data_IF_048488753587
#
_entry.id   IF_048488753587
#
_cell.length_a   1.000
_cell.length_b   1.000
_cell.length_c   1.000
_cell.angle_alpha   90.00
_cell.angle_beta   90.00
_cell.angle_gamma   90.00
#
_symmetry.space_group_name_H-M   'P 1'
#
loop_
_entity.id
_entity.type
_entity.pdbx_description
1 polymer ?
#
# COMPACT_ATOMS: atom_id res chain seq x y z
N UNK A 1 -24.92 11.12 18.51
CA UNK A 1 -23.46 10.17 18.26
C UNK A 1 -23.08 9.56 16.93
N UNK A 2 -24.03 9.04 16.55
CA UNK A 2 -23.44 8.42 14.77
C UNK A 2 -22.94 9.53 14.37
N UNK A 3 -23.29 10.56 13.77
CA UNK A 3 -23.13 11.41 13.13
C UNK A 3 -21.27 12.14 13.35
N UNK A 4 -20.73 11.93 14.43
CA UNK A 4 -19.55 12.17 14.80
C UNK A 4 -18.31 11.42 14.25
N UNK A 5 -18.87 9.75 14.57
CA UNK A 5 -18.50 8.33 14.25
C UNK A 5 -18.18 8.40 12.77
N UNK A 6 -19.02 8.74 11.86
CA UNK A 6 -19.07 9.29 10.88
C UNK A 6 -17.98 9.67 10.20
N UNK A 7 -17.98 11.25 10.73
CA UNK A 7 -17.19 12.30 10.38
C UNK A 7 -15.43 11.73 10.61
N UNK A 8 -15.62 10.75 11.76
CA UNK A 8 -14.21 10.47 12.16
C UNK A 8 -13.84 9.61 11.32
N UNK A 9 -14.80 9.10 10.81
CA UNK A 9 -13.90 7.45 9.77
C UNK A 9 -13.83 8.22 8.57
N UNK A 10 -14.76 8.65 7.73
CA UNK A 10 -14.80 9.36 6.35
C UNK A 10 -13.32 10.11 6.34
N UNK A 11 -12.69 11.43 7.73
CA UNK A 11 -11.69 11.61 7.70
C UNK A 11 -10.05 10.74 7.50
N UNK A 12 -10.55 9.54 8.39
CA UNK A 12 -8.66 8.75 8.24
C UNK A 12 -8.80 8.39 6.88
N UNK A 13 -9.82 7.16 6.04
CA UNK A 13 -9.85 6.95 4.80
C UNK A 13 -9.27 8.20 4.39
N UNK A 14 -9.29 9.31 4.16
CA UNK A 14 -8.73 10.29 3.29
C UNK A 14 -7.38 11.10 3.63
N UNK A 15 -7.22 10.76 5.37
CA UNK A 15 -5.94 11.01 5.86
C UNK A 15 -4.80 10.01 5.25
N UNK A 16 -5.23 8.44 5.60
CA UNK A 16 -4.59 7.24 4.60
C UNK A 16 -4.37 7.30 3.66
N UNK A 17 -5.30 7.73 2.48
CA UNK A 17 -4.85 8.07 0.98
C UNK A 17 -4.04 8.90 1.10
N UNK A 18 -3.98 10.36 1.74
CA UNK A 18 -2.94 11.61 1.70
C UNK A 18 -1.37 10.85 1.37
N UNK A 19 -1.73 10.50 2.99
CA UNK A 19 0.06 9.58 3.58
C UNK A 19 0.41 9.21 2.64
N UNK A 20 -0.22 7.92 1.75
CA UNK A 20 0.02 7.06 1.44
C UNK A 20 0.89 7.83 -0.14
N UNK A 21 -0.25 8.88 -0.58
CA UNK A 21 0.67 9.57 -1.95
C UNK A 21 1.74 10.90 -1.05
N UNK A 22 2.17 11.09 0.15
CA UNK A 22 3.44 11.92 0.04
C UNK A 22 4.27 10.71 0.13
N UNK A 23 4.12 9.55 0.71
CA UNK A 23 5.04 8.27 0.43
C UNK A 23 5.32 7.86 -0.58
N UNK A 24 4.40 8.33 -1.34
CA UNK A 24 4.93 7.45 -2.92
C UNK A 24 5.49 8.97 -3.64
N UNK A 25 5.00 9.92 -3.25
CA UNK A 25 5.53 10.99 -4.18
C UNK A 25 7.41 11.16 -3.56
N UNK A 26 7.75 10.68 -1.95
CA UNK A 26 8.75 10.78 -1.60
C UNK A 26 9.84 9.40 -2.20
N UNK A 27 9.44 8.86 -1.96
CA UNK A 27 9.87 7.41 -2.67
C UNK A 27 10.41 7.50 -3.76
N UNK A 28 9.12 7.87 -5.32
CA UNK A 28 9.77 8.45 -6.51
C UNK A 28 10.71 9.62 -6.64
N UNK A 29 10.95 10.54 -5.72
CA UNK A 29 11.60 11.63 -5.93
C UNK A 29 13.05 11.04 -5.75
N UNK A 30 13.28 10.54 -4.45
CA UNK A 30 14.30 9.57 -4.11
C UNK A 30 15.08 8.79 -5.25
N UNK A 31 13.99 8.14 -5.88
CA UNK A 31 14.24 7.31 -6.59
C UNK A 31 15.03 7.54 -7.96
N UNK A 32 14.37 8.52 -8.80
CA UNK A 32 14.41 9.25 -10.02
C UNK A 32 15.90 9.92 -9.19
N UNK A 33 16.04 11.26 -8.40
CA UNK A 33 17.50 11.44 -7.40
C UNK A 33 18.78 10.15 -7.63
N UNK A 34 18.58 9.36 -7.46
CA UNK A 34 19.27 8.06 -6.80
C UNK A 34 19.62 7.52 -8.30
N UNK A 35 18.89 6.95 -9.32
CA UNK A 35 19.20 6.68 -10.66
C UNK A 35 19.95 7.67 -11.31
N UNK A 36 19.65 9.15 -11.29
CA UNK A 36 20.05 9.98 -12.28
C UNK A 36 21.63 10.22 -11.92
N UNK A 37 22.15 9.97 -10.01
CA UNK A 37 23.36 10.02 -9.51
C UNK A 37 24.29 8.88 -9.41
N UNK A 38 23.51 8.09 -9.82
CA UNK A 38 24.40 6.28 -9.90
C UNK A 38 25.36 6.85 -11.06
N UNK A 39 26.90 6.76 -10.56
CA UNK A 39 27.78 6.72 -11.87
C UNK A 39 28.62 5.37 -11.68
N UNK A 40 27.96 4.25 -10.91
CA UNK A 40 27.96 2.81 -10.67
C UNK A 40 27.00 2.14 -10.59
N UNK A 41 27.03 0.56 -11.40
CA UNK A 41 25.84 -0.41 -11.20
C UNK A 41 26.08 -0.51 -9.81
N UNK A 42 26.83 -0.52 -8.97
CA UNK A 42 27.03 -1.41 -7.95
C UNK A 42 26.00 0.12 -6.78
N UNK A 43 25.85 1.12 -6.84
CA UNK A 43 25.29 2.44 -5.96
C UNK A 43 23.75 2.15 -6.44
N UNK A 44 23.61 1.82 -7.50
CA UNK A 44 21.91 1.52 -8.13
C UNK A 44 21.59 -0.11 -7.41
N UNK A 45 22.15 -0.56 -7.29
CA UNK A 45 21.69 -2.05 -6.40
C UNK A 45 21.76 -1.95 -4.82
N UNK A 46 22.50 -1.22 -4.23
CA UNK A 46 22.50 -1.15 -3.20
C UNK A 46 21.28 0.15 -2.88
N UNK A 47 20.80 0.60 -3.57
CA UNK A 47 19.84 1.78 -3.07
C UNK A 47 17.99 0.85 -3.86
N UNK A 48 18.55 -0.17 -4.38
CA UNK A 48 17.06 -1.07 -4.69
C UNK A 48 16.55 -1.47 -3.44
N UNK A 49 17.99 -2.45 -3.38
CA UNK A 49 17.62 -3.16 -1.80
C UNK A 49 17.14 -1.85 -0.28
N UNK A 50 17.52 -0.84 -0.50
CA UNK A 50 17.14 0.15 0.26
C UNK A 50 15.17 -0.12 0.24
N UNK A 51 14.85 0.07 -1.14
CA UNK A 51 13.55 -0.13 -1.54
C UNK A 51 12.82 -0.91 -0.83
N UNK A 52 13.75 -2.48 -1.06
CA UNK A 52 13.27 -3.89 -0.75
C UNK A 52 11.65 -3.31 0.22
N UNK A 53 12.17 -2.98 1.34
CA UNK A 53 10.61 -2.85 2.78
C UNK A 53 9.53 -1.96 2.04
N UNK A 54 9.43 -1.09 1.20
CA UNK A 54 8.10 -0.75 0.69
C UNK A 54 7.60 -1.93 -0.24
N UNK A 55 7.84 -2.80 -0.31
CA UNK A 55 7.10 -3.71 -1.05
C UNK A 55 7.73 -4.56 -2.53
N UNK A 56 9.03 -3.60 -2.58
CA UNK A 56 9.61 -3.96 -3.80
C UNK A 56 10.33 -5.33 -4.20
N UNK A 57 9.99 -6.52 -3.19
CA UNK A 57 10.82 -7.48 -3.70
C UNK A 57 10.64 -7.81 -4.98
N UNK A 58 10.25 -7.52 -6.06
CA UNK A 58 10.30 -7.96 -7.50
C UNK A 58 11.30 -6.96 -7.64
N UNK A 59 11.84 -6.16 -7.42
CA UNK A 59 13.25 -5.37 -7.98
C UNK A 59 14.72 -6.39 -7.88
N UNK A 60 14.24 -6.83 -5.98
CA UNK A 60 15.15 -7.52 -5.67
C UNK A 60 15.47 -8.91 -6.79
N UNK A 61 14.47 -10.26 -7.03
CA UNK A 61 13.83 -10.76 -7.84
C UNK A 61 14.74 -11.03 -9.18
N UNK A 62 14.56 -9.84 -10.00
CA UNK A 62 15.08 -9.09 -10.74
C UNK A 62 16.69 -8.90 -10.98
N UNK A 63 17.28 -8.58 -9.83
CA UNK A 63 18.57 -8.47 -9.79
C UNK A 63 18.92 -9.39 -9.23
N UNK A 64 18.84 -10.41 -8.62
CA UNK A 64 19.12 -11.60 -8.67
C UNK A 64 19.54 -12.40 -9.51
N UNK A 65 18.39 -12.12 -10.49
CA UNK A 65 18.73 -13.32 -11.69
C UNK A 65 20.15 -12.71 -12.29
N UNK A 66 20.78 -13.65 -12.56
CA UNK A 66 22.52 -13.66 -12.83
C UNK A 66 21.95 -13.01 -14.20
N UNK A 67 21.59 -12.49 -15.18
CA UNK A 67 21.65 -11.82 -16.43
C UNK A 67 22.65 -10.64 -16.36
N UNK A 68 23.49 -11.97 -17.69
CA UNK A 68 24.66 -10.52 -18.00
C UNK A 68 24.33 -9.23 -18.97
N UNK A 69 22.95 -8.68 -18.81
CA UNK A 69 22.57 -7.10 -19.20
C UNK A 69 22.06 -6.37 -17.84
N UNK A 70 23.10 -6.45 -17.26
CA UNK A 70 21.99 -4.93 -15.81
C UNK A 70 21.70 -3.62 -16.31
N UNK A 71 22.05 -3.25 -17.34
CA UNK A 71 21.25 -1.71 -18.04
C UNK A 71 19.97 -2.08 -18.52
N UNK A 72 19.64 -3.36 -18.73
CA UNK A 72 17.66 -3.84 -19.46
C UNK A 72 17.40 -3.84 -18.43
N UNK A 73 17.89 -4.38 -17.42
CA UNK A 73 17.29 -5.15 -16.37
C UNK A 73 16.87 -3.68 -14.76
N UNK A 74 18.00 -2.61 -15.17
CA UNK A 74 17.81 -1.37 -14.47
C UNK A 74 16.85 -0.59 -15.25
N UNK A 75 16.43 -0.24 -16.50
CA UNK A 75 15.67 0.45 -17.40
C UNK A 75 13.95 -0.70 -17.22
N UNK A 76 14.10 -1.65 -17.13
CA UNK A 76 13.04 -2.23 -17.34
C UNK A 76 12.13 -2.31 -15.64
N UNK A 77 12.89 -2.56 -14.79
CA UNK A 77 12.88 -2.02 -12.96
C UNK A 77 12.15 -0.62 -12.97
N UNK A 78 12.71 0.29 -13.13
CA UNK A 78 12.36 1.45 -13.49
C UNK A 78 10.82 1.69 -14.10
N UNK A 79 10.82 1.53 -15.32
CA UNK A 79 9.17 1.71 -15.77
C UNK A 79 8.33 0.53 -15.18
N UNK A 80 8.55 -0.50 -14.54
CA UNK A 80 8.08 -1.27 -13.75
C UNK A 80 7.68 -0.33 -12.61
N UNK A 81 8.74 0.38 -11.75
CA UNK A 81 8.65 0.82 -10.70
C UNK A 81 7.54 2.11 -10.78
N UNK A 82 7.47 2.80 -11.99
CA UNK A 82 6.41 3.57 -12.21
C UNK A 82 5.24 3.01 -12.85
N UNK A 83 5.26 2.29 -13.02
CA UNK A 83 3.96 1.29 -13.68
C UNK A 83 3.07 1.17 -12.32
N UNK A 84 3.57 0.26 -11.62
CA UNK A 84 2.82 0.02 -10.41
C UNK A 84 2.91 1.51 -9.34
N UNK A 85 3.65 2.82 -9.50
CA UNK A 85 3.43 3.49 -8.77
C UNK A 85 2.15 4.53 -9.35
N UNK A 86 2.01 4.55 -10.36
CA UNK A 86 0.57 5.44 -10.99
C UNK A 86 -0.66 4.09 -11.16
N UNK A 87 -0.89 2.96 -10.97
CA UNK A 87 -1.73 2.26 -10.39
C UNK A 87 -2.32 2.25 -9.14
N UNK A 88 -0.61 2.57 -8.14
CA UNK A 88 -1.68 2.68 -6.68
C UNK A 88 -1.83 4.36 -6.57
N UNK A 89 -1.39 5.28 -6.79
CA UNK A 89 -1.99 6.33 -7.30
C UNK A 89 -3.19 6.57 -7.56
N UNK A 90 -3.80 6.24 -8.41
CA UNK A 90 -5.32 5.89 -8.92
C UNK A 90 -5.61 5.19 -7.96
N UNK A 91 -5.60 4.30 -7.48
CA UNK A 91 -6.27 3.11 -6.29
C UNK A 91 -6.65 4.09 -5.08
N UNK A 92 -5.55 5.04 -4.87
CA UNK A 92 -5.64 6.19 -3.68
C UNK A 92 -6.20 7.05 -3.93
N UNK A 93 -6.64 7.54 -5.09
CA UNK A 93 -7.54 8.95 -5.52
C UNK A 93 -9.29 7.91 -5.27
N UNK A 94 -9.24 6.80 -5.61
CA UNK A 94 -10.32 5.87 -5.62
C UNK A 94 -10.65 6.18 -4.20
N UNK A 95 -9.50 5.66 -3.28
CA UNK A 95 -10.13 5.62 -1.63
C UNK A 95 -10.52 6.79 -1.40
N UNK A 96 -9.55 8.33 -1.84
CA UNK A 96 -10.02 10.00 -1.11
C UNK A 96 -11.36 9.87 -1.50
N UNK A 97 -12.00 9.34 -3.21
CA UNK A 97 -13.44 10.11 -3.43
C UNK A 97 -14.41 8.54 -3.21
N UNK A 98 -13.83 7.69 -2.34
CA UNK A 98 -15.25 6.46 -2.03
C UNK A 98 -15.83 7.39 -0.84
N UNK A 99 -15.31 8.19 0.28
CA UNK A 99 -16.66 8.85 0.79
C UNK A 99 -16.82 10.16 0.89
N UNK A 100 -16.85 10.60 -0.54
CA UNK A 100 -17.72 11.89 -0.95
C UNK A 100 -18.64 10.60 -1.74
N UNK A 101 -18.71 9.84 -2.49
CA UNK A 101 -19.68 8.65 -3.12
C UNK A 101 -20.13 7.95 -1.74
N UNK A 102 -20.00 8.03 -0.90
CA UNK A 102 -20.33 6.82 -0.06
C UNK A 102 -20.57 5.05 -0.70
N UNK A 103 -20.07 4.88 -1.70
CA UNK A 103 -19.92 3.81 -2.35
C UNK A 103 -18.94 2.29 -2.09
N UNK A 104 -19.11 1.44 -1.35
CA UNK A 104 -18.16 0.82 -0.90
C UNK A 104 -17.60 0.00 -1.64
N UNK A 105 -17.89 0.42 -3.27
CA UNK A 105 -17.09 -0.34 -4.16
C UNK A 105 -15.80 0.11 -4.85
N UNK A 106 -15.93 1.68 -4.38
CA UNK A 106 -14.35 2.58 -4.95
C UNK A 106 -13.53 2.14 -4.01
N UNK A 107 -13.61 1.41 -3.26
CA UNK A 107 -12.86 1.24 -2.03
C UNK A 107 -12.01 -0.29 -2.05
N UNK A 108 -12.51 -0.87 -2.93
CA UNK A 108 -12.17 -2.33 -3.06
C UNK A 108 -10.99 -2.29 -4.14
N UNK A 109 -10.63 -1.43 -5.46
CA UNK A 109 -9.31 -1.56 -6.46
C UNK A 109 -7.86 -1.11 -5.08
N UNK A 110 -8.16 -0.29 -4.08
CA UNK A 110 -7.44 -0.01 -3.28
C UNK A 110 -6.99 -0.85 -2.06
N UNK A 111 -8.26 -1.76 -1.79
CA UNK A 111 -8.18 -2.60 -0.78
C UNK A 111 -7.31 -4.16 -1.37
N UNK A 112 -7.26 -4.27 -2.57
CA UNK A 112 -6.53 -5.66 -3.62
C UNK A 112 -5.12 -5.11 -3.68
N UNK A 113 -4.69 -3.56 -4.52
CA UNK A 113 -3.48 -3.36 -4.36
C UNK A 113 -2.52 -3.53 -2.95
N UNK A 114 -3.44 -2.69 -2.18
CA UNK A 114 -2.61 -2.92 -0.58
C UNK A 114 -2.91 -3.82 -0.05
N UNK A 115 -3.17 -5.29 -0.13
CA UNK A 115 -3.02 -6.46 0.04
C UNK A 115 -1.77 -7.05 -0.54
N UNK A 116 -1.54 -7.05 -1.93
CA UNK A 116 -0.64 -7.72 -2.94
C UNK A 116 0.24 -6.35 -2.28
N UNK A 117 0.59 -5.45 -1.65
CA UNK A 117 1.50 -4.46 -1.00
C UNK A 117 1.94 -4.96 0.35
N UNK A 118 1.29 -5.78 1.05
CA UNK A 118 1.57 -6.13 2.48
C UNK A 118 1.89 -7.55 2.48
N UNK A 119 1.27 -8.34 1.57
CA UNK A 119 2.51 -9.30 1.22
C UNK A 119 3.40 -9.12 0.86
N UNK A 120 3.93 -8.35 -0.03
CA UNK A 120 5.28 -8.08 -0.96
C UNK A 120 6.16 -7.49 0.45
N UNK A 121 5.83 -6.95 1.27
CA UNK A 121 5.94 -6.33 2.04
C UNK A 121 6.76 -7.65 3.38
N UNK A 122 5.48 -8.33 3.60
CA UNK A 122 5.36 -9.55 4.67
C UNK A 122 6.98 -10.26 4.29
N UNK A 123 6.98 -10.56 2.99
CA UNK A 123 8.13 -11.57 2.47
C UNK A 123 9.25 -10.95 2.77
N UNK A 124 9.74 -9.58 2.06
CA UNK A 124 10.30 -8.88 2.71
C UNK A 124 11.11 -8.66 3.80
N UNK A 125 10.45 -8.32 4.75
CA UNK A 125 10.65 -8.64 6.21
C UNK A 125 11.02 -9.68 6.53
N UNK A 126 10.18 -11.00 6.22
CA UNK A 126 10.96 -12.11 6.31
C UNK A 126 12.25 -12.56 5.97
N UNK A 127 12.53 -12.37 4.45
CA UNK A 127 13.67 -12.46 4.21
C UNK A 127 15.02 -11.58 4.77
N UNK A 128 14.60 -10.43 5.10
CA UNK A 128 15.15 -9.72 6.12
C UNK A 128 15.46 -10.00 7.10
N UNK A 129 14.66 -10.65 8.00
CA UNK A 129 14.93 -11.28 8.86
C UNK A 129 15.51 -12.55 8.95
N UNK A 130 15.60 -13.14 8.34
CA UNK A 130 16.01 -14.68 7.94
C UNK A 130 17.57 -14.35 7.72
N UNK A 131 18.07 -13.36 7.11
CA UNK A 131 19.24 -13.24 6.37
C UNK A 131 19.86 -12.20 7.73
N UNK A 132 19.43 -11.70 8.57
CA UNK A 132 20.22 -11.28 10.25
C UNK A 132 20.13 -12.59 11.00
N UNK A 133 19.29 -13.47 10.86
CA UNK A 133 19.88 -14.88 11.87
C UNK A 133 20.89 -15.47 10.96
N UNK A 134 21.27 -15.55 10.28
CA UNK A 134 22.34 -16.38 9.24
C UNK A 134 23.61 -15.56 9.44
N UNK A 135 23.83 -14.43 9.87
CA UNK A 135 24.58 -13.50 9.19
C UNK A 135 25.44 -14.14 10.97
N UNK A 136 26.48 -14.83 10.70
CA UNK A 136 27.65 -14.99 12.12
C UNK A 136 28.65 -13.99 12.07
N UNK A 137 28.71 -13.13 11.36
CA UNK A 137 29.90 -12.34 11.11
C UNK A 137 29.84 -10.35 10.94
N UNK A 138 30.95 -10.11 11.82
CA UNK A 138 29.99 -8.59 11.72
C UNK A 138 30.93 -7.76 10.88
N UNK A 139 30.67 -7.72 9.62
CA UNK A 139 31.20 -6.97 8.26
C UNK A 139 30.06 -5.54 8.49
N UNK A 140 31.08 -4.59 8.11
CA UNK A 140 30.92 -2.81 8.68
C UNK A 140 29.74 -2.87 8.21
N UNK A 141 28.78 -3.02 7.42
CA UNK A 141 27.76 -2.58 7.10
C UNK A 141 26.44 -2.65 8.15
N UNK A 142 26.93 -2.62 9.15
CA UNK A 142 26.09 -2.70 10.38
C UNK A 142 25.17 -1.41 11.15
N UNK A 143 25.71 -0.28 10.81
CA UNK A 143 25.31 0.71 11.14
C UNK A 143 24.00 1.60 10.46
N UNK A 144 23.79 0.99 9.04
CA UNK A 144 22.63 1.20 8.16
C UNK A 144 21.42 0.47 8.38
N UNK A 145 22.21 -0.79 8.44
CA UNK A 145 20.51 -2.16 8.66
C UNK A 145 19.92 -2.33 9.97
N UNK A 146 20.59 -1.68 10.93
CA UNK A 146 20.38 -2.24 12.90
C UNK A 146 18.64 -1.09 12.32
N UNK A 147 18.68 -0.05 11.94
CA UNK A 147 17.34 0.89 11.60
C UNK A 147 16.55 0.61 10.57
N UNK A 148 16.97 -0.53 10.05
CA UNK A 148 16.21 -1.00 8.55
C UNK A 148 15.24 -1.95 8.91
N UNK A 149 15.69 -2.87 9.94
CA UNK A 149 14.55 -4.01 10.36
C UNK A 149 13.33 -3.36 11.00
N UNK A 150 13.36 -2.44 12.13
CA UNK A 150 12.97 -1.90 13.05
C UNK A 150 11.59 -0.92 11.83
N UNK A 151 12.46 -0.24 11.15
CA UNK A 151 11.46 0.76 10.22
C UNK A 151 10.06 0.07 9.09
N UNK A 152 10.97 -1.10 8.58
CA UNK A 152 10.29 -2.25 7.49
C UNK A 152 8.71 -2.75 8.59
N UNK A 153 9.32 -3.27 9.56
CA UNK A 153 7.90 -3.45 10.51
C UNK A 153 7.06 -2.63 10.91
N UNK A 154 7.61 -1.25 11.76
CA UNK A 154 6.33 -0.14 11.86
C UNK A 154 5.96 0.23 10.37
N UNK A 155 6.36 0.10 9.22
CA UNK A 155 5.64 0.44 7.79
C UNK A 155 4.72 -1.17 7.46
N UNK A 156 4.63 -1.73 8.42
CA UNK A 156 4.16 -3.23 7.76
C UNK A 156 3.08 -2.88 8.65
N UNK A 157 3.22 -2.52 10.02
CA UNK A 157 2.28 -2.50 10.87
C UNK A 157 0.48 -1.23 10.54
N UNK A 158 1.23 -0.16 9.85
CA UNK A 158 0.60 0.95 9.38
C UNK A 158 0.07 0.81 8.22
N UNK A 159 0.54 -0.47 6.93
CA UNK A 159 0.09 -0.56 6.30
C UNK A 159 -0.96 -1.92 6.92
N UNK A 160 -1.01 -2.39 7.52
CA UNK A 160 -2.42 -4.07 7.91
C UNK A 160 -3.23 -2.75 8.81
N UNK A 161 -2.50 -1.64 9.25
CA UNK A 161 -3.98 -0.21 10.33
C UNK A 161 -4.99 -0.07 9.27
N UNK A 162 -4.13 0.79 8.45
CA UNK A 162 -4.55 1.51 6.89
C UNK A 162 -5.56 0.59 6.55
N UNK A 163 -5.50 -0.83 6.23
CA UNK A 163 -6.08 -1.66 5.33
C UNK A 163 -7.19 -2.15 6.06
N UNK A 164 -7.05 -2.13 7.55
CA UNK A 164 -7.99 -2.90 8.46
C UNK A 164 -8.77 -1.39 8.77
N UNK A 165 -8.96 -0.40 9.09
CA UNK A 165 -9.79 0.86 9.04
C UNK A 165 -10.65 1.00 7.44
N UNK A 166 -9.44 0.98 6.51
CA UNK A 166 -10.53 0.93 5.08
C UNK A 166 -11.41 -0.28 5.26
N UNK A 167 -11.37 -1.51 5.36
CA UNK A 167 -12.35 -2.73 5.10
C UNK A 167 -13.39 -2.59 6.24
N UNK A 168 -13.29 -2.20 7.59
CA UNK A 168 -14.29 -1.92 8.67
C UNK A 168 -15.08 -0.71 8.14
N UNK A 169 -14.83 0.08 7.39
CA UNK A 169 -15.46 1.79 6.70
C UNK A 169 -16.56 1.04 5.68
N UNK A 170 -15.77 0.11 4.62
CA UNK A 170 -16.39 -0.73 3.57
C UNK A 170 -17.93 -1.17 4.53
N UNK A 171 -17.30 -2.17 5.48
CA UNK A 171 -18.35 -3.13 5.84
C UNK A 171 -19.44 -2.09 6.55
N UNK A 172 -19.30 -0.99 6.85
CA UNK A 172 -20.11 -0.47 7.78
C UNK A 172 -20.87 0.41 7.12
N UNK A 173 -20.22 0.88 5.41
CA UNK A 173 -21.44 1.36 4.38
C UNK A 173 -21.98 0.60 3.78
N UNK A 174 -21.53 -0.81 3.63
CA UNK A 174 -22.93 -1.80 3.20
C UNK A 174 -23.79 -2.13 3.74
N UNK A 175 -23.30 -2.18 5.17
CA UNK A 175 -24.50 -1.98 6.12
C UNK A 175 -25.56 -1.33 6.33
N UNK A 176 -25.11 0.01 5.70
CA UNK A 176 -25.95 1.46 5.76
C UNK A 176 -26.88 0.89 4.73
N UNK A 177 -26.25 0.76 3.87
CA UNK A 177 -26.84 0.38 2.35
C UNK A 177 -28.03 -0.55 2.42
N UNK A 178 -27.77 -1.62 2.95
CA UNK A 178 -28.62 -2.68 3.08
C UNK A 178 -29.85 -2.32 4.42
N UNK A 179 -29.36 -1.54 5.47
CA UNK A 179 -30.33 -1.18 6.10
C UNK A 179 -31.36 -0.12 5.07
N UNK A 180 -30.88 0.96 4.49
CA UNK A 180 -31.69 1.93 3.87
C UNK A 180 -32.83 1.25 2.58
N UNK A 181 -32.43 0.21 2.18
CA UNK A 181 -33.00 -0.78 1.02
C UNK A 181 -34.31 -1.76 2.00
N UNK A 182 -33.86 -1.94 3.39
CA UNK A 182 -34.72 -2.97 3.91
C UNK A 182 -35.87 -2.04 4.14
N UNK A 183 -35.59 -0.26 4.46
CA UNK A 183 -36.92 0.42 5.26
C UNK A 183 -37.76 0.49 4.05
N UNK A 184 -37.18 1.06 2.75
CA UNK A 184 -38.11 1.09 1.49
C UNK A 184 -38.76 0.02 1.06
N UNK A 185 -38.41 -0.87 1.21
CA UNK A 185 -39.37 -2.54 1.10
C UNK A 185 -40.40 -2.90 2.51
N UNK A 186 -40.04 -2.37 3.29
CA UNK A 186 -41.21 -2.09 4.17
C UNK A 186 -42.08 -1.45 4.31
N UNK A 187 -41.69 0.13 3.72
CA UNK A 187 -42.50 0.57 3.80
C UNK A 187 -43.43 0.41 2.36
N UNK A 188 -43.27 0.38 1.29
CA UNK A 188 -43.86 -0.01 0.15
C UNK A 188 -44.82 -1.34 0.56
N UNK A 189 -44.51 -2.25 1.18
CA UNK A 189 -44.97 -3.51 1.49
C UNK A 189 -46.57 -2.90 2.30
N UNK A 190 -46.41 -1.88 3.31
CA UNK A 190 -47.49 -1.79 4.22
C UNK A 190 -48.40 -0.50 3.58
N UNK A 191 -47.55 0.62 2.33
CA UNK A 191 -48.44 1.14 1.14
C UNK A 191 -49.59 0.16 0.51
N UNK A 192 -49.00 -0.84 0.65
CA UNK A 192 -49.77 -1.84 -0.11
C UNK A 192 -51.02 -2.74 0.52
N UNK A 193 -50.91 -3.12 1.39
CA UNK A 193 -51.90 -3.20 2.33
C UNK A 193 -53.17 -2.67 3.35
N UNK A 194 -52.27 -1.39 3.03
CA UNK A 194 -53.47 0.04 3.60
C UNK A 194 -54.41 0.35 2.32
N UNK A 195 -54.29 -0.38 1.47
CA UNK A 195 -54.82 0.15 0.04
C UNK A 195 -55.86 -1.09 -0.23
N UNK A 196 -55.96 -1.84 0.24
CA UNK A 196 -57.00 -3.10 -0.12
C UNK A 196 -58.07 -3.14 1.31
#
# INVERSE_FOLDING_TARGET
MKKIYHVKILSATRIIGICNMIILGCTTSLFSIKYISSKTEIDFYIFIQYLNPLGSIWLHLFITSNSTNIAIISIFSMYMYFFFATLFSIANIYLMIAPYFRKPTYTIPWLIIQTISIINQSVSFILSFMQNLSRTEPSFFIYSEIWFFPMSGLYLIFSIYSWSTVNDTRKKWIKEQSNHRRFFTVNNTNDINDAS
#
